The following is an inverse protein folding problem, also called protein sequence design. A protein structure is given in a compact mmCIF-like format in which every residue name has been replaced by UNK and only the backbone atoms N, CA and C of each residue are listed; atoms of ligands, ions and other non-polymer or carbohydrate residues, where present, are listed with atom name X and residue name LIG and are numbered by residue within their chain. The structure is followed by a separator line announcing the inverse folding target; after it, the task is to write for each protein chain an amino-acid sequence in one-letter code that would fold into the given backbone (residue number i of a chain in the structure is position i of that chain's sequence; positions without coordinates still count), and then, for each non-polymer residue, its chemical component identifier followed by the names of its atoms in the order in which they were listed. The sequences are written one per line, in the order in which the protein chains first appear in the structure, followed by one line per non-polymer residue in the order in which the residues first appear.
data_IF_187405996154
#
_entry.id   IF_187405996154
#
_cell.length_a   1.000
_cell.length_b   1.000
_cell.length_c   1.000
_cell.angle_alpha   90.00
_cell.angle_beta   90.00
_cell.angle_gamma   90.00
#
_symmetry.space_group_name_H-M   'P 1'
#
loop_
_entity.id
_entity.type
_entity.pdbx_description
1 polymer ?
#
# COMPACT_ATOMS: atom_id res chain seq x y z
N UNK A 1 -12.84 5.64 -23.83
CA UNK A 1 -12.28 4.10 -23.28
C UNK A 1 -10.61 3.94 -22.79
N UNK A 2 -11.03 3.95 -21.16
CA UNK A 2 -9.56 3.55 -20.74
C UNK A 2 -9.20 2.33 -21.23
N UNK A 3 -8.28 1.89 -21.85
CA UNK A 3 -7.05 0.65 -22.39
C UNK A 3 -6.88 0.25 -21.37
N UNK A 4 -6.60 -0.89 -20.98
CA UNK A 4 -6.50 -1.69 -19.52
C UNK A 4 -5.69 -2.92 -20.25
N UNK A 5 -4.47 -3.17 -19.85
CA UNK A 5 -3.61 -4.76 -20.35
C UNK A 5 -4.09 -5.69 -19.61
N UNK A 6 -3.93 -7.36 -20.06
CA UNK A 6 -3.93 -8.58 -19.58
C UNK A 6 -2.86 -8.13 -18.00
N UNK A 7 -1.80 -7.57 -18.25
CA UNK A 7 -0.54 -7.72 -17.47
C UNK A 7 -1.58 -6.33 -16.02
N UNK A 8 -1.91 -5.38 -16.76
CA UNK A 8 -2.95 -4.31 -15.46
C UNK A 8 -3.57 -5.38 -14.84
N UNK A 9 -4.57 -5.87 -15.86
CA UNK A 9 -5.50 -7.06 -14.99
C UNK A 9 -5.46 -7.69 -13.85
N UNK A 10 -4.02 -8.53 -14.22
CA UNK A 10 -3.35 -9.59 -13.11
C UNK A 10 -2.55 -8.49 -12.13
N UNK A 11 -2.25 -7.48 -12.30
CA UNK A 11 -1.49 -6.65 -11.19
C UNK A 11 -2.58 -5.88 -10.35
N UNK A 12 -3.99 -6.06 -11.00
CA UNK A 12 -5.26 -5.71 -10.26
C UNK A 12 -5.68 -7.10 -9.11
N UNK A 13 -5.66 -8.15 -9.82
CA UNK A 13 -5.68 -9.13 -9.47
C UNK A 13 -4.40 -9.57 -7.83
N UNK A 14 -3.41 -9.20 -7.98
CA UNK A 14 -2.59 -9.44 -6.96
C UNK A 14 -2.29 -8.31 -6.33
N UNK A 15 -3.12 -7.49 -6.04
CA UNK A 15 -3.43 -5.98 -5.72
C UNK A 15 -2.21 -5.29 -5.22
N UNK A 16 -1.52 -5.22 -6.49
CA UNK A 16 0.20 -4.85 -7.09
C UNK A 16 -0.20 -3.52 -7.94
N UNK A 17 -1.33 -3.25 -8.86
CA UNK A 17 -1.21 -1.77 -9.17
C UNK A 17 -1.60 -0.65 -8.79
N UNK A 18 -0.92 0.64 -8.78
CA UNK A 18 -1.17 1.35 -8.15
C UNK A 18 -2.68 2.23 -7.84
N UNK A 19 -2.94 2.50 -6.96
CA UNK A 19 -4.03 3.09 -6.46
C UNK A 19 -5.15 3.73 -7.05
N UNK A 20 -4.51 4.89 -7.75
CA UNK A 20 -5.19 5.57 -8.61
C UNK A 20 -5.62 4.63 -9.77
N UNK A 21 -4.80 3.81 -10.41
CA UNK A 21 -4.96 3.32 -11.33
C UNK A 21 -6.03 1.85 -10.89
N UNK A 22 -6.23 1.39 -10.13
CA UNK A 22 -7.17 0.58 -9.17
C UNK A 22 -8.59 0.89 -9.17
N UNK A 23 -8.39 2.61 -8.60
CA UNK A 23 -9.90 3.11 -8.27
C UNK A 23 -10.44 2.84 -9.67
N UNK A 24 -9.40 3.93 -11.13
CA UNK A 24 -10.30 3.55 -12.13
C UNK A 24 -10.72 2.17 -12.64
N UNK A 25 -10.09 1.46 -12.49
CA UNK A 25 -10.09 0.15 -13.20
C UNK A 25 -11.88 -0.24 -12.92
N UNK A 26 -11.65 -0.44 -10.90
CA UNK A 26 -12.92 -0.44 -10.21
C UNK A 26 -13.84 0.39 -11.05
N UNK A 27 -13.74 1.14 -10.87
CA UNK A 27 -14.97 2.33 -11.84
C UNK A 27 -15.39 1.63 -13.10
N UNK A 28 -14.62 1.37 -13.99
CA UNK A 28 -14.69 1.31 -15.43
C UNK A 28 -16.08 0.00 -15.28
N UNK A 29 -15.21 -1.51 -14.51
CA UNK A 29 -15.56 -2.82 -14.36
C UNK A 29 -17.29 -2.27 -13.72
N UNK A 30 -17.80 -1.62 -13.41
CA UNK A 30 -19.51 -1.47 -13.17
C UNK A 30 -20.25 -1.53 -14.16
N UNK A 31 -19.67 -0.86 -15.32
CA UNK A 31 -20.37 -0.35 -16.93
C UNK A 31 -20.16 -1.35 -17.66
N UNK A 32 -18.84 -1.93 -17.65
CA UNK A 32 -18.31 -2.28 -18.78
C UNK A 32 -18.00 -4.12 -18.55
N UNK A 33 -19.00 -4.71 -19.33
CA UNK A 33 -19.13 -6.05 -19.91
C UNK A 33 -18.18 -7.16 -20.24
N UNK A 34 -16.96 -6.25 -21.48
CA UNK A 34 -16.84 -6.70 -22.23
C UNK A 34 -15.11 -6.85 -21.06
N UNK A 35 -14.73 -5.49 -20.24
CA UNK A 35 -13.41 -5.41 -19.36
C UNK A 35 -13.93 -6.73 -18.40
N UNK A 36 -15.25 -6.55 -17.53
CA UNK A 36 -15.37 -7.69 -16.71
C UNK A 36 -15.23 -9.22 -17.27
N UNK A 37 -15.46 -9.36 -18.74
CA UNK A 37 -15.45 -10.93 -19.05
C UNK A 37 -13.27 -10.90 -19.41
N UNK A 38 -12.86 -10.06 -19.71
CA UNK A 38 -11.06 -10.30 -19.43
C UNK A 38 -10.49 -10.62 -18.68
N UNK A 39 -11.34 -9.81 -17.40
CA UNK A 39 -10.94 -9.76 -15.86
C UNK A 39 -10.80 -11.45 -15.60
N UNK A 40 -12.06 -11.87 -16.05
CA UNK A 40 -12.66 -13.61 -15.74
C UNK A 40 -11.60 -14.55 -15.74
N UNK A 41 -11.55 -13.91 -17.34
CA UNK A 41 -10.44 -14.88 -18.28
C UNK A 41 -8.88 -14.74 -17.81
N UNK A 42 -8.42 -13.21 -17.66
CA UNK A 42 -6.90 -13.52 -16.84
C UNK A 42 -7.16 -14.00 -15.04
N UNK A 43 -7.86 -14.02 -14.38
CA UNK A 43 -8.12 -14.86 -13.33
C UNK A 43 -8.31 -16.24 -13.91
N UNK A 44 -9.31 -16.70 -14.72
CA UNK A 44 -9.07 -18.02 -15.18
C UNK A 44 -7.72 -18.72 -15.58
N UNK A 45 -7.05 -17.82 -16.65
CA UNK A 45 -5.95 -18.03 -16.36
C UNK A 45 -4.24 -18.68 -15.43
N UNK A 46 -4.74 -17.65 -14.71
CA UNK A 46 -3.97 -18.03 -13.19
C UNK A 46 -4.59 -19.38 -12.31
N UNK A 47 -5.50 -19.20 -12.50
CA UNK A 47 -6.26 -20.52 -11.58
C UNK A 47 -5.97 -21.85 -12.19
N UNK A 48 -5.71 -21.64 -13.20
CA UNK A 48 -4.87 -23.02 -14.37
C UNK A 48 -3.71 -23.55 -13.85
N UNK A 49 -2.77 -22.80 -12.95
CA UNK A 49 -1.51 -22.54 -13.24
C UNK A 49 -0.71 -22.27 -14.59
N UNK A 50 -1.31 -21.23 -15.13
CA UNK A 50 -0.96 -20.41 -15.96
C UNK A 50 -0.39 -18.93 -15.59
N UNK A 51 0.75 -19.17 -15.10
CA UNK A 51 1.25 -17.45 -14.25
C UNK A 51 2.22 -17.19 -15.59
N UNK A 52 2.02 -15.73 -15.42
CA UNK A 52 2.98 -15.04 -16.13
C UNK A 52 4.66 -14.89 -15.22
N UNK A 53 5.76 -14.57 -15.83
CA UNK A 53 7.28 -14.52 -15.23
C UNK A 53 6.94 -13.35 -14.47
N UNK A 54 6.15 -12.18 -14.63
CA UNK A 54 6.03 -10.64 -14.09
C UNK A 54 4.95 -11.17 -13.25
N UNK A 55 3.65 -11.75 -13.13
CA UNK A 55 2.78 -12.38 -11.72
C UNK A 55 3.65 -12.91 -10.61
N UNK A 56 4.48 -13.55 -11.19
CA UNK A 56 5.08 -14.59 -10.06
C UNK A 56 6.23 -13.46 -9.04
N UNK A 57 6.92 -12.75 -10.39
CA UNK A 57 7.69 -11.44 -10.23
C UNK A 57 7.19 -10.68 -8.85
N UNK A 58 6.20 -10.29 -9.12
CA UNK A 58 5.12 -8.79 -8.26
C UNK A 58 4.75 -9.95 -7.21
N UNK A 59 4.08 -11.44 -6.98
CA UNK A 59 3.97 -11.27 -5.76
C UNK A 59 4.97 -12.13 -4.69
N UNK A 60 6.11 -12.76 -5.66
CA UNK A 60 7.00 -12.68 -4.41
C UNK A 60 7.78 -12.00 -4.42
N UNK A 61 7.70 -10.85 -4.88
CA UNK A 61 8.42 -9.53 -4.55
C UNK A 61 9.88 -9.46 -4.70
N UNK A 62 10.31 -9.76 -5.88
CA UNK A 62 11.54 -9.87 -5.79
C UNK A 62 12.64 -8.46 -6.46
N UNK A 63 11.57 -7.70 -6.59
CA UNK A 63 12.58 -6.25 -6.29
C UNK A 63 12.39 -5.77 -5.51
N UNK A 64 11.30 -6.03 -4.73
CA UNK A 64 11.29 -4.90 -3.37
C UNK A 64 11.96 -4.78 -2.41
N UNK A 65 12.80 -3.41 -1.99
CA UNK A 65 13.63 -3.43 -1.01
C UNK A 65 12.94 -3.74 1.04
N UNK A 66 13.45 -4.41 1.31
CA UNK A 66 13.39 -4.66 2.67
C UNK A 66 12.70 -3.64 4.00
N UNK A 67 12.08 -3.86 4.85
CA UNK A 67 11.55 -2.93 5.16
C UNK A 67 12.27 -2.05 6.47
N UNK A 68 13.57 -2.55 6.59
CA UNK A 68 15.21 -2.02 7.19
C UNK A 68 15.37 -1.22 6.47
N UNK A 69 15.76 -1.85 4.85
CA UNK A 69 16.08 -0.89 4.24
C UNK A 69 15.39 0.57 3.95
N UNK A 70 13.72 0.23 3.86
CA UNK A 70 13.42 2.08 3.51
C UNK A 70 13.66 2.58 4.56
N UNK A 71 13.73 1.90 5.89
CA UNK A 71 14.01 2.80 7.53
C UNK A 71 14.78 3.63 7.56
N UNK A 72 16.11 2.83 6.85
CA UNK A 72 17.23 3.54 6.30
C UNK A 72 17.53 4.60 5.32
N UNK A 73 16.72 4.32 4.34
CA UNK A 73 16.19 5.15 3.28
C UNK A 73 15.56 6.54 3.84
N UNK A 74 15.10 6.57 5.12
CA UNK A 74 13.79 7.67 5.45
C UNK A 74 15.32 8.25 6.47
N UNK A 75 15.51 7.98 7.11
CA UNK A 75 16.63 8.30 8.15
C UNK A 75 17.96 9.09 7.46
N UNK A 76 17.85 8.80 6.31
CA UNK A 76 19.15 9.21 5.00
C UNK A 76 20.96 8.20 5.23
N UNK A 77 20.14 7.04 5.78
CA UNK A 77 21.56 6.37 6.08
C UNK A 77 22.08 5.42 5.02
N UNK A 78 21.56 5.13 4.03
CA UNK A 78 21.58 4.80 2.40
C UNK A 78 22.73 5.47 1.78
N UNK A 79 23.72 4.59 1.13
CA UNK A 79 24.52 5.88 -0.39
C UNK A 79 23.30 5.77 -1.24
N UNK A 80 23.87 6.63 -2.05
CA UNK A 80 23.06 7.39 -2.93
C UNK A 80 22.11 7.05 -3.80
N UNK A 81 23.45 5.65 -4.65
CA UNK A 81 22.22 4.67 -5.51
C UNK A 81 21.31 4.04 -5.06
N UNK A 82 21.34 3.60 -3.43
CA UNK A 82 20.67 2.74 -3.23
C UNK A 82 19.34 2.92 -2.62
N UNK A 83 19.16 4.39 -1.84
CA UNK A 83 17.94 5.19 -2.11
C UNK A 83 17.57 6.08 -2.96
N UNK A 84 18.31 6.25 -4.16
CA UNK A 84 17.69 6.42 -5.78
C UNK A 84 16.93 5.18 -6.15
N UNK A 85 17.33 3.45 -6.02
CA UNK A 85 16.34 2.16 -6.02
C UNK A 85 15.17 2.57 -5.32
N UNK A 86 15.18 2.85 -3.80
CA UNK A 86 14.10 2.77 -3.27
C UNK A 86 12.61 3.77 -3.98
N UNK A 87 13.39 5.18 -4.30
CA UNK A 87 12.61 5.93 -4.84
C UNK A 87 11.97 6.03 -6.10
N UNK A 88 12.86 5.11 -6.94
CA UNK A 88 12.68 4.74 -8.21
C UNK A 88 11.32 3.48 -8.11
N UNK A 89 11.66 2.50 -7.39
CA UNK A 89 10.80 1.90 -6.67
C UNK A 89 9.09 2.04 -6.09
N UNK A 90 9.20 2.94 -5.47
CA UNK A 90 7.90 3.45 -4.46
C UNK A 90 7.68 4.30 -5.74
N UNK A 91 7.96 5.35 -6.55
CA UNK A 91 7.74 6.40 -7.40
C UNK A 91 7.29 6.13 -8.86
N UNK A 92 8.34 5.55 -9.44
CA UNK A 92 8.31 5.41 -10.87
C UNK A 92 7.39 3.87 -11.29
N UNK A 93 7.65 2.83 -10.39
CA UNK A 93 7.58 1.32 -10.48
C UNK A 93 5.98 1.51 -9.74
N UNK A 94 5.72 2.30 -8.96
CA UNK A 94 4.01 2.57 -8.40
C UNK A 94 3.91 1.68 -7.45
N UNK A 95 4.74 0.46 -7.10
CA UNK A 95 4.83 -0.63 -5.88
C UNK A 95 3.84 0.26 -4.89
N UNK A 96 3.03 -0.42 -5.01
CA UNK A 96 1.85 -0.30 -3.79
C UNK A 96 1.75 -0.65 -2.34
N UNK A 97 2.52 -1.91 -2.06
CA UNK A 97 3.11 -2.58 -0.70
C UNK A 97 4.58 -1.48 -0.23
N UNK A 98 5.24 -1.17 -1.21
CA UNK A 98 6.50 -0.51 -0.42
C UNK A 98 6.09 1.19 -0.30
N UNK A 99 4.99 1.72 -1.13
CA UNK A 99 4.48 2.71 -0.87
C UNK A 99 3.85 2.68 0.60
N UNK A 100 3.18 1.89 1.09
CA UNK A 100 2.11 1.24 2.32
C UNK A 100 3.50 1.02 3.23
N UNK A 101 4.26 0.55 2.73
CA UNK A 101 5.41 0.23 4.08
C UNK A 101 5.95 1.52 4.65
N UNK A 102 6.92 2.48 3.66
CA UNK A 102 7.02 3.74 4.08
C UNK A 102 6.21 4.28 4.49
N UNK A 103 5.07 4.63 4.42
CA UNK A 103 4.16 5.62 4.89
C UNK A 103 4.03 5.44 6.41
N UNK A 104 4.19 3.70 6.63
CA UNK A 104 3.37 2.99 8.01
C UNK A 104 4.53 3.70 8.52
N UNK A 105 6.02 3.79 8.32
CA UNK A 105 7.35 3.82 8.17
C UNK A 105 7.15 5.24 9.04
N UNK A 106 6.78 6.22 8.37
CA UNK A 106 6.89 7.66 8.13
C UNK A 106 5.77 7.91 9.16
N UNK A 107 4.95 7.35 9.23
CA UNK A 107 3.85 7.58 10.53
C UNK A 107 4.37 7.10 11.96
N UNK A 108 5.12 6.28 12.04
CA UNK A 108 5.75 5.68 13.30
C UNK A 108 6.97 6.74 13.54
N UNK A 109 7.72 7.61 12.70
CA UNK A 109 8.59 7.99 13.10
C UNK A 109 8.49 9.96 13.75
N UNK A 110 6.67 9.93 13.37
CA UNK A 110 6.80 10.98 13.71
C UNK A 110 5.40 10.63 15.26
N UNK A 111 5.74 11.17 16.26
CA UNK A 111 5.80 11.64 17.78
C UNK A 111 3.86 11.55 18.14
N UNK A 112 3.49 10.65 18.44
CA UNK A 112 1.55 10.58 18.42
C UNK A 112 1.39 11.04 19.70
N UNK A 113 1.16 12.59 19.62
CA UNK A 113 0.53 13.08 21.21
C UNK A 113 -0.86 12.89 21.48
N UNK A 114 -1.37 11.57 21.05
CA UNK A 114 -2.63 11.25 21.36
C UNK A 114 -2.54 10.48 22.34
N UNK A 115 -1.92 9.54 23.46
CA UNK A 115 -2.01 9.15 24.20
C UNK A 115 -1.74 10.29 25.39
N UNK A 116 -0.87 11.27 25.37
CA UNK A 116 -1.29 12.48 26.28
C UNK A 116 -2.62 13.27 26.31
N UNK A 117 -2.92 13.43 25.02
CA UNK A 117 -4.44 14.14 25.18
C UNK A 117 -5.49 13.15 25.28
N UNK A 118 -5.37 12.04 25.42
CA UNK A 118 -6.69 10.91 25.78
C UNK A 118 -6.38 10.53 27.43
N UNK A 119 -4.80 10.47 27.83
CA UNK A 119 -4.61 10.34 29.53
C UNK A 119 -4.82 11.60 29.95
N UNK A 120 -5.12 12.68 29.63
CA UNK A 120 -5.49 13.91 29.85
C UNK A 120 -7.25 14.34 30.18
N UNK A 121 -7.85 13.90 28.75
CA UNK A 121 -9.23 13.29 29.00
C UNK A 121 -10.15 12.70 29.94
N UNK A 122 -8.84 11.53 29.99
CA UNK A 122 -9.76 10.61 30.97
C UNK A 122 -9.19 11.10 32.83
N UNK A 123 -8.87 11.87 32.71
CA UNK A 123 -7.70 12.39 34.36
C UNK A 123 -9.19 13.91 34.35
N UNK A 124 -9.29 14.46 33.37
CA UNK A 124 -10.28 15.40 33.82
C UNK A 124 -11.72 15.00 33.54
N UNK A 125 -12.23 13.52 33.22
CA UNK A 125 -13.66 13.09 33.32
C UNK A 125 -13.54 12.72 34.93
N UNK A 126 -12.34 11.96 35.45
CA UNK A 126 -12.32 11.77 36.63
C UNK A 126 -12.18 12.57 37.77
N UNK A 127 -11.83 13.55 37.56
CA UNK A 127 -11.22 14.48 38.91
C UNK A 127 -12.71 15.53 38.77
N UNK A 128 -14.21 15.16 38.48
CA UNK A 128 -15.33 15.63 38.63
C UNK A 128 -15.97 15.04 39.49
N UNK A 129 -15.69 13.61 40.01
CA UNK A 129 -16.48 13.25 41.01
C UNK A 129 -15.88 12.79 42.23
N UNK A 130 -14.58 13.45 42.81
CA UNK A 130 -14.07 13.40 43.91
C UNK A 130 -14.02 14.79 44.78
N UNK A 131 -14.87 15.55 44.44
CA UNK A 131 -16.03 16.80 45.55
C UNK A 131 -17.04 15.99 46.10
N UNK A 132 -17.21 15.48 47.03
CA UNK A 132 -18.32 15.26 48.29
C UNK A 132 -16.98 14.24 49.19
N UNK A 133 -17.24 14.53 50.42
CA UNK A 133 -18.01 15.31 51.53
C UNK A 133 -17.18 16.02 52.26
N UNK A 134 -17.20 17.18 52.35
CA UNK A 134 -16.65 17.78 54.37
C UNK A 134 -17.91 17.42 55.20
#
# INVERSE_FOLDING_TARGET
MSFYTDAELAAFLDEALPANRSSMLEQDLRSDTELRNRLIEVRGREAAGLHTIGGIWRRSRLSCPTRDEMGQHLLGALEADHSGYIRFHVETVGCRYCAANLADLQAAATPDDQPHRRRTRYFQTSAGYLKSKQ
#
